data_IF_562923179296
#
_entry.id   IF_562923179296
#
_cell.length_a   1.000
_cell.length_b   1.000
_cell.length_c   1.000
_cell.angle_alpha   90.00
_cell.angle_beta   90.00
_cell.angle_gamma   90.00
#
_symmetry.space_group_name_H-M   'P 1'
#
loop_
_entity.id
_entity.type
_entity.pdbx_description
1 polymer ?
#
# COMPACT_ATOMS: atom_id res chain seq x y z
N UNK A 1 -7.57 -12.23 -17.16
CA UNK A 1 -6.19 -11.25 -17.30
C UNK A 1 -6.59 -9.80 -17.18
N UNK A 2 -5.54 -9.26 -16.69
CA UNK A 2 -5.97 -7.57 -16.12
C UNK A 2 -5.97 -6.63 -17.33
N UNK A 3 -6.37 -5.57 -17.63
CA UNK A 3 -6.30 -4.71 -18.71
C UNK A 3 -4.98 -4.01 -18.50
N UNK A 4 -4.01 -3.75 -19.57
CA UNK A 4 -2.65 -2.83 -19.34
C UNK A 4 -3.02 -1.68 -18.28
N UNK A 5 -4.40 -1.04 -18.36
CA UNK A 5 -4.54 0.50 -17.31
C UNK A 5 -4.32 -0.10 -16.01
N UNK A 6 -4.90 -1.40 -15.67
CA UNK A 6 -4.75 -1.79 -14.31
C UNK A 6 -3.62 -2.41 -14.00
N UNK A 7 -2.79 -2.98 -14.54
CA UNK A 7 -1.15 -3.44 -14.06
C UNK A 7 -0.36 -2.03 -13.90
N UNK A 8 -0.60 -0.80 -14.90
CA UNK A 8 -0.38 0.35 -14.31
C UNK A 8 -0.74 1.07 -13.26
N UNK A 9 -1.73 1.27 -13.11
CA UNK A 9 -2.49 1.76 -11.54
C UNK A 9 -1.71 0.83 -10.24
N UNK A 10 -1.86 -0.53 -10.42
CA UNK A 10 -1.18 -1.37 -9.71
C UNK A 10 0.45 -1.02 -9.37
N UNK A 11 1.15 -1.09 -10.34
CA UNK A 11 2.56 -0.65 -10.71
C UNK A 11 2.81 0.67 -9.91
N UNK A 12 1.96 2.34 -10.63
CA UNK A 12 2.14 3.26 -10.07
C UNK A 12 2.32 3.31 -8.53
N UNK A 13 1.25 2.56 -7.89
CA UNK A 13 0.82 2.23 -6.47
C UNK A 13 2.11 1.50 -5.54
N UNK A 14 2.40 0.25 -5.97
CA UNK A 14 3.76 -0.16 -5.62
C UNK A 14 4.92 0.53 -5.43
N UNK A 15 5.50 1.87 -6.26
CA UNK A 15 6.04 2.29 -6.49
C UNK A 15 6.00 3.15 -5.44
N UNK A 16 4.79 3.72 -4.95
CA UNK A 16 4.86 4.71 -4.06
C UNK A 16 4.77 3.95 -2.87
N UNK A 17 4.32 2.31 -2.71
CA UNK A 17 4.69 2.23 -1.20
C UNK A 17 5.99 1.38 -0.94
N UNK A 18 7.26 1.43 -1.96
CA UNK A 18 8.29 1.01 -1.43
C UNK A 18 8.93 2.49 -1.73
N UNK A 19 8.40 3.60 -1.88
CA UNK A 19 9.15 4.88 -1.31
C UNK A 19 9.10 4.76 -0.13
N UNK A 20 7.97 4.86 0.41
CA UNK A 20 7.15 4.82 1.67
C UNK A 20 8.11 3.96 2.32
N UNK A 21 8.51 3.06 2.26
CA UNK A 21 9.01 1.39 2.62
C UNK A 21 10.16 2.07 2.82
N UNK A 22 11.13 2.93 2.03
CA UNK A 22 12.30 3.28 1.92
C UNK A 22 12.61 4.41 3.06
N UNK A 23 11.61 5.22 3.24
CA UNK A 23 11.08 6.40 3.84
C UNK A 23 11.48 5.62 5.50
N UNK A 24 10.99 4.73 5.91
CA UNK A 24 10.33 4.37 7.01
C UNK A 24 12.04 3.76 7.43
N UNK A 25 12.48 2.99 6.91
CA UNK A 25 13.32 1.97 6.90
C UNK A 25 14.98 3.15 7.32
N UNK A 26 14.99 4.23 6.54
CA UNK A 26 15.84 5.53 6.99
C UNK A 26 16.61 5.38 8.39
N UNK A 27 17.76 5.57 8.52
CA UNK A 27 18.27 5.64 9.78
C UNK A 27 18.27 6.64 10.69
N UNK A 28 17.66 8.01 9.66
CA UNK A 28 16.81 9.20 10.56
C UNK A 28 15.62 9.45 9.62
N UNK A 29 14.72 8.65 10.64
CA UNK A 29 13.25 8.54 9.99
C UNK A 29 12.61 10.11 10.23
N UNK A 30 12.30 10.71 8.98
CA UNK A 30 11.83 11.91 8.94
C UNK A 30 9.88 12.18 8.69
N UNK A 31 9.86 12.04 9.94
CA UNK A 31 7.68 12.14 10.30
C UNK A 31 7.49 12.86 9.21
N UNK A 32 7.71 13.95 8.89
CA UNK A 32 7.24 14.74 7.62
C UNK A 32 6.98 14.09 6.51
N UNK A 33 8.33 13.59 6.08
CA UNK A 33 8.59 12.95 4.61
C UNK A 33 7.67 11.46 4.67
N UNK A 34 7.69 10.76 5.82
CA UNK A 34 6.92 9.73 5.73
C UNK A 34 5.11 10.20 5.57
N UNK A 35 4.69 11.25 5.86
CA UNK A 35 3.74 11.80 5.81
C UNK A 35 3.00 12.00 4.51
N UNK A 36 4.29 12.88 3.83
CA UNK A 36 4.27 13.35 2.43
C UNK A 36 4.10 11.85 1.56
N UNK A 37 4.72 10.74 1.74
CA UNK A 37 4.80 9.45 1.16
C UNK A 37 3.11 8.74 1.51
N UNK A 38 3.36 9.03 2.21
CA UNK A 38 1.32 8.04 2.93
C UNK A 38 0.27 9.08 1.97
N UNK A 39 0.56 10.30 1.77
CA UNK A 39 -0.38 11.29 1.68
C UNK A 39 -0.46 10.77 -0.31
N UNK A 40 0.80 10.72 -0.88
CA UNK A 40 1.06 10.15 -2.38
C UNK A 40 0.33 9.10 -2.51
N UNK A 41 0.80 8.04 -1.80
CA UNK A 41 0.06 6.42 -1.15
C UNK A 41 -1.52 6.39 -1.37
N UNK A 42 -1.69 7.64 -0.75
CA UNK A 42 -3.18 7.60 -0.31
C UNK A 42 -4.13 8.25 -1.51
N UNK A 43 -3.06 8.97 -2.30
CA UNK A 43 -3.91 10.17 -3.44
C UNK A 43 -3.88 8.78 -4.95
N UNK A 44 -2.50 7.94 -4.86
CA UNK A 44 -2.68 6.87 -5.98
C UNK A 44 -3.76 5.79 -5.62
N UNK A 45 -3.95 5.80 -4.28
CA UNK A 45 -5.00 4.10 -3.79
C UNK A 45 -6.43 4.82 -4.69
N UNK A 46 -6.90 6.24 -3.89
CA UNK A 46 -8.03 7.11 -4.18
C UNK A 46 -8.61 7.34 -5.74
N UNK A 47 -7.36 7.76 -6.61
CA UNK A 47 -7.89 8.07 -7.62
C UNK A 47 -7.52 6.97 -8.99
N UNK A 48 -6.87 6.07 -8.54
CA UNK A 48 -6.44 4.67 -9.28
C UNK A 48 -6.68 3.44 -9.17
N UNK A 49 -6.85 2.85 -7.62
CA UNK A 49 -6.84 1.69 -7.29
C UNK A 49 -8.45 1.58 -6.96
N UNK A 50 -9.33 2.75 -6.24
CA UNK A 50 -10.52 2.89 -5.76
C UNK A 50 -11.29 2.54 -7.44
N UNK A 51 -10.91 3.16 -8.47
CA UNK A 51 -12.02 3.37 -9.44
C UNK A 51 -12.37 2.12 -10.84
N UNK A 52 -11.21 1.21 -10.34
CA UNK A 52 -11.21 -0.35 -10.82
C UNK A 52 -12.48 -1.02 -10.35
N UNK A 53 -12.76 -1.24 -11.53
CA UNK A 53 -14.25 -2.67 -11.34
C UNK A 53 -13.83 -3.78 -12.24
N UNK A 54 -14.69 -4.46 -11.51
CA UNK A 54 -14.65 -6.34 -12.02
C UNK A 54 -15.21 -6.58 -13.28
N UNK A 55 -15.71 -5.10 -14.03
CA UNK A 55 -16.74 -5.98 -15.33
C UNK A 55 -15.40 -5.97 -16.72
N UNK A 56 -14.47 -5.33 -16.44
CA UNK A 56 -13.57 -5.39 -17.63
C UNK A 56 -12.70 -6.65 -17.18
N UNK A 57 -12.46 -7.61 -16.02
CA UNK A 57 -12.30 -8.67 -15.70
C UNK A 57 -12.49 -9.98 -16.01
N UNK A 58 -11.54 -10.86 -16.72
CA UNK A 58 -11.88 -12.39 -17.19
C UNK A 58 -12.59 -12.97 -15.88
N UNK A 59 -13.67 -13.85 -16.21
CA UNK A 59 -14.40 -14.53 -15.47
C UNK A 59 -13.98 -15.40 -14.37
N UNK A 60 -12.54 -15.77 -14.67
CA UNK A 60 -11.71 -16.81 -13.71
C UNK A 60 -10.47 -16.01 -13.25
N UNK A 61 -10.55 -15.19 -13.02
CA UNK A 61 -9.66 -14.23 -12.56
C UNK A 61 -10.37 -13.49 -11.33
N UNK A 62 -12.01 -13.08 -11.74
CA UNK A 62 -12.56 -11.95 -10.78
C UNK A 62 -12.46 -12.39 -9.54
N UNK A 63 -12.73 -13.26 -8.78
CA UNK A 63 -12.98 -13.63 -7.70
C UNK A 63 -11.52 -13.42 -6.95
N UNK A 64 -10.70 -14.06 -7.44
CA UNK A 64 -9.27 -13.65 -6.80
C UNK A 64 -9.12 -12.40 -7.14
N UNK A 65 -9.11 -11.17 -7.76
CA UNK A 65 -8.91 -10.35 -8.24
C UNK A 65 -9.81 -9.33 -6.97
N UNK A 66 -10.42 -9.19 -6.86
CA UNK A 66 -11.93 -9.21 -5.18
C UNK A 66 -11.47 -9.34 -4.36
N UNK A 67 -10.34 -10.60 -4.36
CA UNK A 67 -10.32 -10.83 -2.76
C UNK A 67 -9.23 -10.14 -2.31
N UNK A 68 -8.20 -10.20 -3.49
CA UNK A 68 -6.84 -8.81 -3.19
C UNK A 68 -7.67 -7.12 -2.93
N UNK A 69 -8.52 -7.08 -3.47
CA UNK A 69 -9.09 -5.70 -3.76
C UNK A 69 -9.28 -5.51 -2.34
N UNK A 70 -10.15 -6.10 -1.53
CA UNK A 70 -10.54 -6.13 -0.44
C UNK A 70 -9.22 -6.31 0.69
N UNK A 71 -8.53 -6.78 0.83
CA UNK A 71 -7.50 -7.10 1.12
C UNK A 71 -6.78 -5.87 0.94
N UNK A 72 -5.91 -5.22 -0.41
CA UNK A 72 -5.75 -3.97 0.19
C UNK A 72 -6.91 -2.87 0.67
N UNK A 73 -7.82 -2.80 0.20
CA UNK A 73 -8.61 -1.49 1.24
C UNK A 73 -8.37 -1.61 2.64
N UNK A 74 -8.66 -3.14 3.07
CA UNK A 74 -8.28 -3.19 4.24
C UNK A 74 -6.94 -2.76 5.24
N UNK A 75 -5.78 -3.37 4.29
CA UNK A 75 -4.82 -2.93 4.89
C UNK A 75 -3.93 -1.24 4.68
N UNK A 76 -5.44 -0.77 3.65
CA UNK A 76 -5.11 0.99 3.45
C UNK A 76 -5.17 1.56 4.60
N UNK A 77 -6.51 0.96 5.22
CA UNK A 77 -7.66 1.70 6.72
C UNK A 77 -6.37 1.41 7.83
N UNK A 78 -5.71 0.21 7.91
CA UNK A 78 -4.39 -0.25 8.96
C UNK A 78 -3.46 0.33 9.05
N UNK A 79 -2.84 1.02 7.57
CA UNK A 79 -1.51 1.59 7.28
C UNK A 79 -2.18 2.84 8.05
N UNK A 80 -3.09 3.75 7.87
CA UNK A 80 -3.20 4.89 8.46
C UNK A 80 -3.36 5.00 9.77
N UNK A 81 -4.03 3.82 10.36
CA UNK A 81 -3.87 4.07 11.69
C UNK A 81 -2.85 4.06 12.08
N UNK A 82 -1.83 2.90 11.89
CA UNK A 82 -0.56 2.50 12.01
C UNK A 82 0.46 3.78 12.37
N UNK A 83 0.55 4.47 11.15
CA UNK A 83 0.85 5.96 10.98
C UNK A 83 0.76 6.88 11.96
N UNK A 84 -0.51 6.77 12.13
CA UNK A 84 -1.26 8.49 13.38
C UNK A 84 -0.64 7.76 14.71
N UNK A 85 -0.58 6.22 14.99
CA UNK A 85 0.06 5.77 16.13
C UNK A 85 2.00 6.14 16.33
N UNK A 86 2.38 5.69 15.14
CA UNK A 86 3.60 6.08 15.13
C UNK A 86 3.89 7.56 15.31
N UNK A 87 2.98 8.30 14.91
CA UNK A 87 3.62 9.77 14.95
C UNK A 87 3.30 10.79 16.28
N UNK A 88 2.24 10.13 17.37
CA UNK A 88 1.42 9.88 18.75
C UNK A 88 2.63 9.49 19.62
N UNK A 89 3.56 8.24 18.92
CA UNK A 89 4.46 7.71 19.96
C UNK A 89 5.58 8.61 20.66
N UNK A 90 5.56 8.53 21.90
CA UNK A 90 6.85 9.46 22.83
C UNK A 90 7.87 8.36 22.85
N UNK A 91 7.93 7.23 23.67
CA UNK A 91 9.12 6.68 23.77
C UNK A 91 9.91 5.84 22.62
N UNK A 92 11.01 5.80 22.27
CA UNK A 92 12.18 5.31 21.25
C UNK A 92 11.83 3.58 21.23
N UNK A 93 11.19 2.78 22.05
CA UNK A 93 10.86 1.79 22.08
C UNK A 93 9.80 1.15 21.37
N UNK A 94 8.71 2.19 21.82
CA UNK A 94 7.11 1.87 21.18
C UNK A 94 7.50 2.31 19.55
N UNK A 95 8.28 3.27 19.13
CA UNK A 95 7.70 3.91 17.70
C UNK A 95 8.81 2.85 17.05
N UNK A 96 10.08 2.25 17.20
CA UNK A 96 10.46 0.84 16.59
C UNK A 96 9.75 -0.04 16.75
N UNK A 97 8.96 -0.76 17.84
CA UNK A 97 7.89 -1.48 17.20
C UNK A 97 6.81 -1.25 16.30
N UNK A 98 6.27 0.21 16.22
CA UNK A 98 5.54 0.54 15.31
C UNK A 98 6.10 0.59 13.99
N UNK A 99 7.43 1.19 13.77
CA UNK A 99 8.04 1.17 12.51
C UNK A 99 7.88 -0.46 11.92
N UNK A 100 8.44 -1.37 12.86
CA UNK A 100 8.00 -2.62 12.31
C UNK A 100 6.69 -3.03 11.78
N UNK A 101 6.06 -2.87 12.53
CA UNK A 101 4.77 -3.07 12.24
C UNK A 101 4.09 -2.92 10.96
N UNK A 102 4.38 -1.29 10.87
CA UNK A 102 4.19 -0.22 9.49
C UNK A 102 4.99 -0.85 8.27
N UNK A 103 6.32 -1.66 8.68
CA UNK A 103 7.23 -2.40 7.35
C UNK A 103 6.57 -3.42 7.05
N UNK A 104 6.22 -4.29 7.72
CA UNK A 104 5.40 -6.02 7.58
C UNK A 104 4.42 -5.50 6.40
N UNK A 105 3.41 -4.00 7.12
CA UNK A 105 1.75 -3.98 6.54
C UNK A 105 2.72 -3.33 5.03
N UNK A 106 3.21 -2.73 4.87
CA UNK A 106 3.79 -1.97 3.48
C UNK A 106 4.19 -3.53 2.43
N UNK A 107 4.86 -4.16 3.07
CA UNK A 107 5.48 -5.68 2.31
C UNK A 107 4.14 -6.40 1.89
N UNK A 108 3.49 -6.84 3.06
CA UNK A 108 1.93 -7.37 2.30
C UNK A 108 1.17 -6.47 1.27
N UNK A 109 1.22 -5.08 1.11
CA UNK A 109 0.75 -4.61 0.50
C UNK A 109 1.31 -4.53 -0.86
N UNK A 110 2.56 -4.78 -1.09
CA UNK A 110 3.53 -4.53 -2.15
C UNK A 110 3.46 -5.59 -2.19
N UNK A 111 3.51 -7.16 -1.12
CA UNK A 111 3.41 -8.55 -1.89
C UNK A 111 1.71 -8.59 -2.64
N UNK A 112 0.71 -7.92 -2.47
CA UNK A 112 -0.55 -8.17 -3.39
C UNK A 112 -0.68 -6.87 -4.86
N UNK A 113 0.08 -6.03 -4.86
CA UNK A 113 0.26 -5.83 -5.94
C UNK A 113 0.67 -6.11 -6.97
N UNK A 114 1.97 -7.15 -6.43
CA UNK A 114 2.96 -7.94 -7.41
C UNK A 114 1.80 -8.85 -7.72
N UNK A 115 1.09 -9.35 -7.08
CA UNK A 115 0.07 -10.87 -7.19
C UNK A 115 -1.02 -10.39 -8.25
N UNK A 116 -1.43 -9.02 -8.11
CA UNK A 116 -1.89 -8.45 -9.56
C UNK A 116 -1.22 -7.81 -10.55
N UNK A 117 0.56 -7.43 -10.05
CA UNK A 117 1.23 -6.78 -10.92
C UNK A 117 2.02 -7.72 -12.19
N UNK A 118 1.90 -9.25 -12.37
CA UNK A 118 2.60 -10.25 -12.77
C UNK A 118 1.80 -10.47 -14.17
N UNK A 119 1.98 -10.15 -15.15
CA UNK A 119 1.88 -10.35 -16.21
C UNK A 119 2.33 -11.82 -16.43
N UNK A 120 1.22 -13.15 -16.43
CA UNK A 120 1.66 -14.41 -16.92
C UNK A 120 1.54 -14.03 -18.55
#
# INVERSE_FOLDING_TARGET
MLLPSYYQSYQAFQQALEQMGRTITAKDLELAMLQENFQEVQQLFQNQIIPLSADDIAPDFVSRWQSLQTEIYKQMRLLETDLMLLQASRSSSTRLSRQTGLTNRLNTLIQYCQELGTSG
#
